data_IF_969696108057
#
_entry.id   IF_969696108057
#
_cell.length_a   1.000
_cell.length_b   1.000
_cell.length_c   1.000
_cell.angle_alpha   90.00
_cell.angle_beta   90.00
_cell.angle_gamma   90.00
#
_symmetry.space_group_name_H-M   'P 1'
#
loop_
_entity.id
_entity.type
_entity.pdbx_description
1 polymer ?
2 polymer ?
3 polymer ?
4 non-polymer ?
5 non-polymer ?
6 water ?
#
loop_
_entity_poly.entity_id
_entity_poly.type
_entity_poly.pdbx_seq_one_letter_code
_entity_poly.pdbx_strand_id
1 'polydeoxyribonucleotide' '(DA)(DA)(DT)(DC)(DT)(DT)(DT)(DC)(DA)(DC)(DA)(DC)(DG)(DA)(DT)' ?
2 'polydeoxyribonucleotide' '(DT)(DT)(DA)(DT)(DC)(DG)(DT)(DG)(DT)(DG)(DA)(DA)(DA)(DG)(DA)' ?
#
# COMPACT_ATOMS: atom_id res chain seq x y z
N UNK C 1 -11.39 5.09 -35.38
CA UNK C 1 -11.71 5.90 -34.21
C UNK C 1 -11.77 5.06 -32.87
N UNK C 2 -11.73 5.74 -31.69
CA UNK C 2 -11.90 4.94 -30.45
C UNK C 2 -13.38 4.61 -30.15
N UNK C 3 -13.62 3.40 -29.67
CA UNK C 3 -15.01 2.90 -29.48
C UNK C 3 -15.37 3.12 -28.01
N UNK C 4 -16.55 3.69 -27.75
CA UNK C 4 -17.02 3.89 -26.38
C UNK C 4 -17.38 2.55 -25.75
N UNK C 5 -17.26 2.42 -24.43
CA UNK C 5 -17.58 1.15 -23.80
C UNK C 5 -19.11 0.92 -23.96
N UNK C 6 -19.50 -0.29 -24.33
CA UNK C 6 -20.93 -0.56 -24.48
C UNK C 6 -21.37 -1.23 -23.19
N UNK C 7 -22.70 -1.28 -22.97
CA UNK C 7 -23.23 -1.93 -21.80
C UNK C 7 -22.86 -3.40 -21.79
N UNK C 8 -22.85 -4.05 -22.95
CA UNK C 8 -22.46 -5.48 -23.06
C UNK C 8 -21.02 -5.70 -22.60
N UNK C 9 -20.11 -4.88 -23.08
CA UNK C 9 -18.71 -5.01 -22.68
C UNK C 9 -18.51 -4.78 -21.17
N UNK C 10 -19.29 -3.87 -20.58
CA UNK C 10 -19.17 -3.63 -19.14
C UNK C 10 -19.67 -4.84 -18.33
N UNK C 11 -20.79 -5.41 -18.73
CA UNK C 11 -21.28 -6.66 -18.11
C UNK C 11 -20.25 -7.78 -18.22
N UNK C 12 -19.58 -7.89 -19.36
CA UNK C 12 -18.51 -8.88 -19.52
C UNK C 12 -17.35 -8.62 -18.55
N UNK C 13 -16.92 -7.37 -18.45
CA UNK C 13 -15.92 -7.01 -17.46
C UNK C 13 -16.33 -7.35 -16.02
N UNK C 14 -17.55 -6.98 -15.63
CA UNK C 14 -17.98 -7.09 -14.22
C UNK C 14 -18.09 -8.54 -13.75
N UNK C 15 -18.39 -9.43 -14.69
CA UNK C 15 -18.37 -10.87 -14.49
C UNK C 15 -17.00 -11.44 -14.16
N UNK C 16 -15.97 -10.96 -14.85
CA UNK C 16 -14.62 -11.53 -14.83
C UNK C 16 -13.57 -10.71 -14.07
N UNK C 17 -13.57 -9.38 -14.23
CA UNK C 17 -12.62 -8.51 -13.52
C UNK C 17 -11.15 -8.90 -13.78
N UNK C 18 -10.82 -9.08 -15.04
CA UNK C 18 -9.46 -9.48 -15.40
C UNK C 18 -8.53 -8.29 -15.50
N UNK C 19 -8.49 -7.44 -14.50
CA UNK C 19 -7.73 -6.18 -14.59
C UNK C 19 -6.21 -6.40 -14.65
N UNK C 20 -5.51 -5.35 -15.08
CA UNK C 20 -4.06 -5.21 -14.86
C UNK C 20 -3.90 -4.25 -13.71
N UNK C 21 -3.13 -4.61 -12.71
CA UNK C 21 -2.90 -3.70 -11.57
C UNK C 21 -1.41 -3.47 -11.41
N UNK C 22 -1.05 -2.24 -11.05
CA UNK C 22 0.34 -1.90 -10.70
C UNK C 22 0.26 -1.46 -9.25
N UNK C 23 1.06 -2.08 -8.38
CA UNK C 23 1.18 -1.67 -6.99
C UNK C 23 2.56 -1.06 -6.78
N UNK C 24 2.65 0.03 -6.04
CA UNK C 24 4.01 0.55 -5.63
C UNK C 24 4.00 0.58 -4.10
N UNK C 25 4.83 -0.25 -3.50
CA UNK C 25 4.90 -0.31 -2.01
C UNK C 25 6.18 0.38 -1.53
N UNK C 26 6.09 1.22 -0.51
CA UNK C 26 7.26 2.00 -0.14
C UNK C 26 7.05 2.53 1.27
N UNK C 27 8.14 2.93 1.89
CA UNK C 27 8.05 3.61 3.18
C UNK C 27 7.55 5.04 3.07
N UNK C 28 7.00 5.54 4.17
CA UNK C 28 6.42 6.85 4.15
C UNK C 28 7.44 7.95 4.44
N UNK C 29 8.66 7.56 4.83
CA UNK C 29 9.71 8.57 5.08
C UNK C 29 10.99 8.01 4.50
N UNK C 30 11.94 8.90 4.21
CA UNK C 30 13.24 8.51 3.67
C UNK C 30 14.27 9.46 4.28
N UNK C 31 15.36 8.87 4.79
CA UNK C 31 16.45 9.65 5.37
C UNK C 31 17.36 10.17 4.25
N UNK C 32 17.76 11.44 4.32
CA UNK C 32 18.59 12.03 3.26
C UNK C 32 20.07 11.68 3.40
N UNK C 33 20.78 11.70 2.27
CA UNK C 33 22.19 11.43 2.21
C UNK C 33 22.96 12.75 2.04
N UNK C 34 23.98 12.92 2.86
CA UNK C 34 24.83 14.11 2.81
C UNK C 34 26.14 13.82 2.07
N UNK C 35 26.73 14.85 1.46
CA UNK C 35 28.04 14.68 0.82
C UNK C 35 27.93 13.60 -0.24
N UNK C 36 28.82 12.62 -0.19
CA UNK C 36 28.81 11.62 -1.24
C UNK C 36 28.17 10.27 -0.82
N UNK C 37 27.61 10.23 0.39
CA UNK C 37 26.98 9.04 0.96
C UNK C 37 25.79 8.66 0.16
N UNK C 38 25.40 7.37 0.31
CA UNK C 38 24.13 6.82 -0.17
C UNK C 38 23.49 6.09 1.02
N UNK C 39 22.43 6.67 1.56
CA UNK C 39 21.66 5.99 2.57
C UNK C 39 20.43 5.48 1.86
N UNK C 40 20.35 4.17 1.66
CA UNK C 40 19.33 3.63 0.75
C UNK C 40 17.93 3.67 1.36
N UNK C 41 16.91 3.85 0.52
CA UNK C 41 15.51 3.71 1.00
C UNK C 41 15.32 2.33 1.56
N UNK C 42 14.91 2.25 2.82
CA UNK C 42 14.70 0.96 3.50
C UNK C 42 13.31 0.98 4.15
N UNK C 43 12.45 -0.03 3.82
CA UNK C 43 12.60 -1.12 2.95
C UNK C 43 12.73 -0.62 1.47
N UNK C 44 13.31 -1.40 0.58
CA UNK C 44 13.47 -0.97 -0.82
C UNK C 44 12.07 -0.85 -1.47
N UNK C 45 11.76 0.27 -2.13
CA UNK C 45 10.45 0.31 -2.82
C UNK C 45 10.24 -0.89 -3.75
N UNK C 46 9.00 -1.34 -3.85
CA UNK C 46 8.71 -2.58 -4.59
C UNK C 46 7.54 -2.30 -5.55
N UNK C 47 7.69 -2.71 -6.80
CA UNK C 47 6.63 -2.62 -7.82
C UNK C 47 6.12 -4.05 -8.04
N UNK C 48 4.81 -4.27 -7.90
CA UNK C 48 4.18 -5.56 -8.18
C UNK C 48 3.18 -5.43 -9.31
N UNK C 49 3.16 -6.40 -10.21
CA UNK C 49 2.14 -6.43 -11.25
C UNK C 49 1.12 -7.48 -10.84
N UNK C 50 -0.09 -7.06 -10.48
CA UNK C 50 -1.09 -8.03 -10.01
C UNK C 50 -2.25 -8.11 -11.01
N UNK C 51 -3.06 -9.16 -10.88
CA UNK C 51 -4.24 -9.27 -11.73
C UNK C 51 -3.97 -10.18 -12.89
N UNK C 52 -5.05 -10.82 -13.37
CA UNK C 52 -4.97 -11.78 -14.45
C UNK C 52 -4.85 -11.10 -15.82
N UNK C 53 -4.96 -9.76 -15.85
CA UNK C 53 -4.97 -9.00 -17.08
C UNK C 53 -3.57 -8.99 -17.70
N UNK C 54 -2.52 -9.14 -16.89
CA UNK C 54 -1.15 -9.12 -17.47
C UNK C 54 -0.96 -10.36 -18.33
N UNK C 55 -1.38 -11.54 -17.83
CA UNK C 55 -1.32 -12.73 -18.68
C UNK C 55 -2.16 -12.63 -19.97
N UNK C 56 -3.39 -12.10 -19.85
CA UNK C 56 -4.25 -11.94 -21.00
C UNK C 56 -3.63 -10.96 -22.01
N UNK C 57 -3.03 -9.89 -21.51
CA UNK C 57 -2.45 -8.93 -22.43
C UNK C 57 -1.23 -9.56 -23.16
N UNK C 58 -0.43 -10.34 -22.43
CA UNK C 58 0.74 -11.03 -23.03
C UNK C 58 0.29 -11.98 -24.14
N UNK C 59 -0.75 -12.78 -23.88
CA UNK C 59 -1.31 -13.68 -24.92
C UNK C 59 -1.82 -12.94 -26.15
N UNK C 60 -2.48 -11.80 -25.94
CA UNK C 60 -2.95 -10.98 -27.05
C UNK C 60 -1.76 -10.45 -27.86
N UNK C 61 -0.77 -9.85 -27.18
CA UNK C 61 0.44 -9.41 -27.91
C UNK C 61 1.15 -10.50 -28.69
N UNK C 62 1.37 -11.67 -28.09
CA UNK C 62 2.00 -12.79 -28.82
C UNK C 62 1.16 -13.31 -30.00
N UNK C 63 -0.14 -13.40 -29.79
CA UNK C 63 -1.07 -13.76 -30.86
C UNK C 63 -0.95 -12.80 -32.03
N UNK C 64 -0.72 -11.52 -31.74
CA UNK C 64 -0.47 -10.52 -32.79
C UNK C 64 0.97 -10.50 -33.35
N UNK C 65 1.82 -11.40 -32.86
CA UNK C 65 3.13 -11.65 -33.47
C UNK C 65 4.32 -11.28 -32.58
N UNK C 66 4.11 -10.79 -31.37
CA UNK C 66 5.21 -10.40 -30.46
C UNK C 66 5.94 -11.60 -29.93
N UNK C 67 7.26 -11.47 -29.79
CA UNK C 67 8.05 -12.48 -29.12
C UNK C 67 7.86 -12.31 -27.62
N UNK C 68 8.42 -13.20 -26.79
CA UNK C 68 8.39 -12.99 -25.33
C UNK C 68 9.14 -11.73 -24.88
N UNK C 69 10.25 -11.36 -25.52
CA UNK C 69 10.89 -10.09 -25.09
C UNK C 69 9.99 -8.91 -25.43
N UNK C 70 9.32 -8.94 -26.57
CA UNK C 70 8.43 -7.85 -26.94
C UNK C 70 7.21 -7.69 -26.04
N UNK C 71 6.70 -8.79 -25.48
CA UNK C 71 5.49 -8.73 -24.70
C UNK C 71 5.78 -8.57 -23.17
N UNK C 72 7.06 -8.62 -22.78
CA UNK C 72 7.48 -8.48 -21.37
C UNK C 72 7.34 -7.03 -20.93
N UNK C 73 6.59 -6.77 -19.84
CA UNK C 73 6.55 -5.50 -19.11
C UNK C 73 7.92 -5.12 -18.56
N UNK C 74 8.29 -3.87 -18.79
CA UNK C 74 9.60 -3.32 -18.37
C UNK C 74 9.28 -2.15 -17.49
N UNK C 75 10.18 -1.83 -16.54
CA UNK C 75 9.89 -0.71 -15.65
C UNK C 75 11.16 -0.11 -15.17
N UNK C 76 11.12 1.21 -14.97
CA UNK C 76 12.25 2.02 -14.45
C UNK C 76 11.67 2.82 -13.31
N UNK C 77 12.43 3.05 -12.25
CA UNK C 77 11.91 3.79 -11.10
C UNK C 77 12.88 4.87 -10.76
N UNK C 78 12.38 6.02 -10.37
CA UNK C 78 13.27 7.14 -10.01
C UNK C 78 12.56 8.01 -8.99
N UNK C 79 13.28 8.97 -8.44
CA UNK C 79 12.67 9.86 -7.48
C UNK C 79 12.05 11.00 -8.30
N UNK C 80 11.27 11.85 -7.67
CA UNK C 80 10.32 12.67 -8.49
C UNK C 80 10.89 13.58 -9.59
N UNK C 81 12.20 13.69 -9.69
CA UNK C 81 12.78 14.73 -10.54
C UNK C 81 14.07 14.33 -11.24
N UNK C 82 15.19 14.87 -10.73
CA UNK C 82 16.51 14.30 -10.95
C UNK C 82 17.03 14.27 -12.43
N UNK C 83 18.35 14.32 -12.68
CA UNK C 83 19.47 14.42 -11.70
C UNK C 83 19.99 13.04 -11.25
N UNK C 84 19.06 12.17 -10.87
CA UNK C 84 19.32 10.74 -10.91
C UNK C 84 18.71 10.17 -12.19
N UNK C 85 19.45 9.26 -12.81
CA UNK C 85 18.90 8.40 -13.82
C UNK C 85 17.93 7.48 -13.09
N UNK C 86 16.89 7.06 -13.80
CA UNK C 86 15.95 6.07 -13.32
C UNK C 86 16.65 4.70 -13.29
N UNK C 87 16.36 3.86 -12.29
CA UNK C 87 16.91 2.53 -12.30
C UNK C 87 15.98 1.51 -12.95
N UNK C 88 16.54 0.61 -13.74
CA UNK C 88 15.74 -0.40 -14.39
C UNK C 88 15.40 -1.48 -13.39
N UNK C 89 14.14 -1.88 -13.37
CA UNK C 89 13.75 -3.01 -12.56
C UNK C 89 13.79 -4.22 -13.48
N UNK C 90 13.81 -5.42 -12.92
CA UNK C 90 13.76 -6.58 -13.76
C UNK C 90 12.53 -7.37 -13.37
N UNK C 91 11.52 -7.42 -14.23
CA UNK C 91 10.29 -8.13 -13.91
C UNK C 91 10.21 -9.51 -14.58
N UNK C 92 11.25 -9.92 -15.28
CA UNK C 92 11.19 -11.18 -16.02
C UNK C 92 11.04 -12.36 -15.04
N UNK C 93 9.98 -13.12 -15.24
CA UNK C 93 9.79 -14.35 -14.47
C UNK C 93 9.09 -14.13 -13.14
N UNK C 94 9.27 -12.97 -12.54
CA UNK C 94 8.60 -12.66 -11.30
C UNK C 94 7.51 -11.63 -11.64
N UNK C 95 6.58 -11.43 -10.75
CA UNK C 95 5.65 -10.36 -11.02
C UNK C 95 6.00 -9.14 -10.18
N UNK C 96 7.22 -9.09 -9.64
CA UNK C 96 7.57 -7.94 -8.80
C UNK C 96 9.08 -7.69 -8.90
N UNK C 97 9.50 -6.50 -8.50
CA UNK C 97 10.91 -6.21 -8.36
C UNK C 97 11.09 -5.08 -7.35
N UNK C 98 12.15 -5.15 -6.53
CA UNK C 98 12.45 -4.10 -5.55
C UNK C 98 13.54 -3.21 -6.10
N UNK C 99 13.53 -1.94 -5.68
CA UNK C 99 14.54 -0.95 -6.05
C UNK C 99 15.49 -0.82 -4.85
N UNK C 100 16.62 -1.48 -4.88
CA UNK C 100 17.42 -1.73 -3.68
C UNK C 100 18.47 -0.62 -3.40
N UNK C 101 18.69 0.23 -4.40
CA UNK C 101 19.72 1.27 -4.30
C UNK C 101 19.22 2.71 -4.57
N UNK C 102 18.00 3.05 -4.18
CA UNK C 102 17.53 4.42 -4.31
C UNK C 102 17.99 5.23 -3.12
N UNK C 103 18.25 6.50 -3.34
CA UNK C 103 18.65 7.38 -2.23
C UNK C 103 18.31 8.79 -2.64
N UNK C 104 18.32 9.71 -1.70
CA UNK C 104 18.00 11.09 -2.03
C UNK C 104 19.08 11.99 -1.42
N UNK C 105 19.73 12.78 -2.27
CA UNK C 105 20.83 13.63 -1.80
C UNK C 105 20.32 14.89 -1.09
N UNK C 106 21.10 15.41 -0.14
CA UNK C 106 20.83 16.71 0.48
C UNK C 106 20.83 17.88 -0.55
N UNK C 107 21.36 17.62 -1.75
CA UNK C 107 21.33 18.61 -2.85
C UNK C 107 19.91 18.76 -3.43
N UNK C 108 19.02 17.84 -3.03
CA UNK C 108 17.60 17.92 -3.37
C UNK C 108 16.92 18.69 -2.24
N UNK C 109 16.20 19.76 -2.56
CA UNK C 109 15.67 20.64 -1.52
C UNK C 109 14.18 20.41 -1.16
N UNK C 110 13.56 19.37 -1.72
CA UNK C 110 12.17 19.07 -1.48
C UNK C 110 11.99 18.48 -0.09
N UNK C 111 10.90 18.84 0.59
CA UNK C 111 10.58 18.24 1.88
C UNK C 111 9.81 16.91 1.72
N UNK C 112 9.18 16.73 0.57
CA UNK C 112 8.39 15.53 0.27
C UNK C 112 8.63 15.24 -1.21
N UNK C 113 8.49 13.99 -1.62
CA UNK C 113 8.61 13.62 -3.04
C UNK C 113 7.77 12.37 -3.28
N UNK C 114 7.55 12.03 -4.55
CA UNK C 114 6.98 10.72 -4.94
C UNK C 114 7.98 9.99 -5.81
N UNK C 115 7.95 8.67 -5.76
CA UNK C 115 8.67 7.83 -6.68
C UNK C 115 7.88 7.84 -7.98
N UNK C 116 8.56 7.79 -9.12
CA UNK C 116 7.86 7.69 -10.42
C UNK C 116 8.30 6.40 -11.07
N UNK C 117 7.34 5.59 -11.49
CA UNK C 117 7.62 4.32 -12.12
C UNK C 117 7.15 4.45 -13.56
N UNK C 118 8.06 4.26 -14.50
CA UNK C 118 7.74 4.36 -15.92
C UNK C 118 7.70 2.93 -16.46
N UNK C 119 6.62 2.58 -17.15
CA UNK C 119 6.45 1.22 -17.64
C UNK C 119 6.15 1.22 -19.12
N UNK C 120 6.66 0.22 -19.82
CA UNK C 120 6.36 -0.02 -21.24
C UNK C 120 6.57 -1.49 -21.51
N UNK C 121 6.12 -1.98 -22.65
CA UNK C 121 6.33 -3.37 -23.04
C UNK C 121 7.67 -3.39 -23.80
N UNK C 122 8.28 -4.57 -23.89
CA UNK C 122 9.57 -4.76 -24.60
C UNK C 122 9.59 -4.29 -26.02
N UNK C 123 8.44 -4.26 -26.67
CA UNK C 123 8.36 -3.71 -28.01
C UNK C 123 8.27 -2.17 -28.06
N UNK C 124 8.42 -1.52 -26.90
CA UNK C 124 8.28 -0.05 -26.67
C UNK C 124 6.85 0.54 -26.65
N UNK C 125 5.81 -0.31 -26.74
CA UNK C 125 4.41 0.14 -26.58
C UNK C 125 4.35 0.70 -25.16
N UNK C 126 3.86 1.92 -25.00
CA UNK C 126 3.90 2.59 -23.71
C UNK C 126 2.80 2.11 -22.80
N UNK C 127 3.13 1.86 -21.52
CA UNK C 127 2.07 1.62 -20.54
C UNK C 127 1.80 2.95 -19.84
N UNK C 128 2.85 3.55 -19.25
CA UNK C 128 2.74 4.87 -18.70
C UNK C 128 3.51 5.07 -17.41
N UNK C 129 3.19 6.14 -16.72
CA UNK C 129 3.93 6.52 -15.53
C UNK C 129 2.97 6.42 -14.35
N UNK C 130 3.44 5.84 -13.25
CA UNK C 130 2.65 5.62 -12.04
C UNK C 130 3.43 6.24 -10.89
N UNK C 131 2.78 7.04 -10.07
CA UNK C 131 3.43 7.72 -8.94
C UNK C 131 3.19 6.94 -7.63
N UNK C 132 4.17 6.92 -6.74
CA UNK C 132 3.97 6.39 -5.37
C UNK C 132 3.11 7.39 -4.61
N UNK C 133 2.84 7.10 -3.35
CA UNK C 133 2.32 8.08 -2.45
C UNK C 133 3.47 8.97 -2.00
N UNK C 134 3.15 10.05 -1.31
CA UNK C 134 4.10 10.99 -0.83
C UNK C 134 5.07 10.36 0.21
N UNK C 135 6.35 10.77 0.11
CA UNK C 135 7.40 10.26 1.01
C UNK C 135 8.02 11.51 1.67
N UNK C 136 8.10 11.55 3.01
CA UNK C 136 8.64 12.73 3.72
C UNK C 136 10.14 12.56 3.83
N UNK C 137 10.91 13.63 3.61
CA UNK C 137 12.35 13.54 3.70
C UNK C 137 12.74 13.90 5.12
N UNK C 138 13.59 13.08 5.75
CA UNK C 138 14.05 13.41 7.09
C UNK C 138 15.57 13.49 7.12
N UNK C 139 16.11 14.32 8.02
CA UNK C 139 17.54 14.51 8.14
C UNK C 139 18.14 13.31 8.88
N UNK C 140 17.57 12.96 10.05
CA UNK C 140 17.80 11.70 10.72
C UNK C 140 16.73 11.54 11.82
N UNK C 141 16.42 10.30 12.26
CA UNK C 141 15.44 10.12 13.36
C UNK C 141 15.79 10.87 14.62
N UNK C 142 14.77 11.41 15.28
CA UNK C 142 14.96 12.16 16.54
C UNK C 142 15.24 11.20 17.68
N UNK C 143 15.98 11.67 18.67
CA UNK C 143 16.37 10.84 19.80
C UNK C 143 15.50 11.16 21.02
N UNK C 144 14.70 12.21 20.89
CA UNK C 144 13.84 12.64 21.99
C UNK C 144 12.53 11.88 21.97
N UNK C 145 11.89 11.82 23.14
CA UNK C 145 10.55 11.28 23.29
C UNK C 145 9.61 12.00 22.34
N UNK C 146 8.90 11.21 21.56
CA UNK C 146 8.05 11.75 20.54
C UNK C 146 6.84 12.40 21.13
N UNK C 147 6.37 13.43 20.44
CA UNK C 147 5.16 14.11 20.86
C UNK C 147 4.07 13.79 19.85
N UNK C 148 2.84 13.61 20.34
CA UNK C 148 1.70 13.32 19.49
C UNK C 148 1.36 14.48 18.53
N UNK C 149 1.95 15.65 18.81
CA UNK C 149 1.91 16.79 17.88
C UNK C 149 2.79 16.57 16.64
N UNK C 150 3.72 15.61 16.70
CA UNK C 150 4.46 15.17 15.52
C UNK C 150 3.69 14.00 14.95
N UNK C 151 2.35 14.13 14.95
CA UNK C 151 1.43 13.13 14.43
C UNK C 151 2.07 12.52 13.20
N UNK C 152 2.72 13.39 12.43
CA UNK C 152 3.43 13.03 11.20
C UNK C 152 4.32 11.77 11.31
N UNK C 153 5.12 11.68 12.37
CA UNK C 153 6.06 10.58 12.51
C UNK C 153 5.56 9.44 13.45
N UNK C 154 4.39 9.61 14.05
CA UNK C 154 3.81 8.56 14.90
C UNK C 154 3.11 7.48 14.06
N UNK C 155 2.67 6.42 14.74
CA UNK C 155 2.17 5.23 14.04
C UNK C 155 0.76 4.98 14.60
N UNK C 156 -0.25 5.15 13.76
CA UNK C 156 -1.64 5.03 14.18
C UNK C 156 -2.06 3.58 14.12
N UNK C 157 -2.86 3.16 15.09
CA UNK C 157 -3.51 1.85 15.01
C UNK C 157 -4.18 1.63 13.66
N UNK C 158 -3.98 0.48 13.05
CA UNK C 158 -4.66 0.19 11.80
C UNK C 158 -3.81 0.53 10.57
N UNK C 159 -2.64 1.12 10.75
CA UNK C 159 -1.84 1.50 9.58
C UNK C 159 -0.81 0.40 9.43
N UNK C 160 0.05 0.49 8.42
CA UNK C 160 0.95 -0.55 8.10
C UNK C 160 2.39 -0.15 8.36
N UNK C 161 3.18 -1.14 8.73
CA UNK C 161 4.60 -0.95 9.08
C UNK C 161 5.41 -2.06 8.46
N UNK C 162 6.68 -1.79 8.18
CA UNK C 162 7.61 -2.81 7.82
C UNK C 162 8.54 -2.97 9.02
N UNK C 163 9.16 -4.12 9.14
CA UNK C 163 10.07 -4.37 10.25
C UNK C 163 11.31 -5.02 9.72
N UNK C 164 12.47 -4.52 10.12
CA UNK C 164 13.69 -5.10 9.58
C UNK C 164 14.78 -5.18 10.62
N UNK C 165 15.74 -6.09 10.41
CA UNK C 165 16.79 -6.35 11.41
C UNK C 165 18.08 -6.23 10.61
N UNK C 166 19.08 -5.57 11.17
CA UNK C 166 20.36 -5.43 10.53
C UNK C 166 21.37 -5.67 11.62
N UNK C 167 22.42 -6.41 11.31
CA UNK C 167 23.25 -6.97 12.37
C UNK C 167 24.34 -6.01 12.80
N UNK C 168 25.18 -5.55 11.91
CA UNK C 168 26.25 -4.74 12.59
C UNK C 168 26.57 -3.50 11.81
N UNK C 169 25.52 -2.66 11.66
CA UNK C 169 25.45 -1.58 10.64
C UNK C 169 25.85 -2.07 9.27
N UNK C 170 25.53 -3.32 8.94
CA UNK C 170 25.93 -3.88 7.64
C UNK C 170 24.75 -4.00 6.71
N UNK C 171 24.83 -3.35 5.55
CA UNK C 171 23.77 -3.39 4.58
C UNK C 171 23.48 -4.80 4.06
N UNK C 172 24.52 -5.62 3.99
CA UNK C 172 24.31 -6.96 3.45
C UNK C 172 23.50 -7.86 4.42
N UNK C 173 23.47 -7.51 5.70
CA UNK C 173 22.81 -8.33 6.71
C UNK C 173 21.31 -8.05 6.86
N UNK C 174 20.74 -7.14 6.07
CA UNK C 174 19.41 -6.61 6.38
C UNK C 174 18.38 -7.70 6.06
N UNK C 175 17.47 -7.95 7.00
CA UNK C 175 16.41 -8.93 6.76
C UNK C 175 15.08 -8.32 7.16
N UNK C 176 14.03 -8.55 6.39
CA UNK C 176 12.71 -7.99 6.65
C UNK C 176 11.75 -9.09 7.05
N UNK C 177 10.87 -8.78 7.98
CA UNK C 177 9.79 -9.69 8.29
C UNK C 177 8.90 -9.80 7.03
N UNK C 178 8.59 -11.04 6.64
CA UNK C 178 7.92 -11.35 5.39
C UNK C 178 7.25 -12.73 5.54
N UNK C 179 5.96 -12.82 5.19
CA UNK C 179 5.28 -14.10 5.16
C UNK C 179 5.48 -14.77 3.83
N UNK C 180 5.99 -16.00 3.84
CA UNK C 180 6.19 -16.75 2.62
C UNK C 180 6.21 -18.22 2.96
N UNK C 181 5.78 -19.07 2.03
CA UNK C 181 5.82 -20.50 2.31
C UNK C 181 4.97 -20.92 3.51
N UNK C 182 3.92 -20.16 3.82
CA UNK C 182 3.05 -20.55 4.94
C UNK C 182 3.55 -20.18 6.32
N UNK C 183 4.66 -19.42 6.43
CA UNK C 183 5.31 -19.09 7.72
C UNK C 183 5.84 -17.65 7.73
N UNK C 184 6.11 -17.13 8.93
CA UNK C 184 6.79 -15.82 9.04
C UNK C 184 8.27 -16.12 8.85
N UNK C 185 8.91 -15.38 7.95
CA UNK C 185 10.38 -15.55 7.72
C UNK C 185 11.08 -14.19 7.80
N UNK C 186 12.39 -14.21 7.75
CA UNK C 186 13.12 -12.95 7.71
C UNK C 186 13.86 -13.04 6.39
N UNK C 187 13.43 -12.23 5.43
CA UNK C 187 13.89 -12.33 4.03
C UNK C 187 14.88 -11.24 3.73
N UNK C 188 15.90 -11.56 2.95
CA UNK C 188 16.79 -10.50 2.48
C UNK C 188 16.30 -9.83 1.19
N UNK C 189 15.28 -10.40 0.53
CA UNK C 189 14.85 -9.92 -0.79
C UNK C 189 13.44 -9.31 -0.87
N UNK C 190 12.54 -9.69 0.02
CA UNK C 190 11.18 -9.17 0.01
C UNK C 190 10.80 -8.74 1.42
N UNK C 191 9.80 -7.88 1.54
CA UNK C 191 9.38 -7.40 2.83
C UNK C 191 7.86 -7.35 2.91
N UNK C 192 7.35 -7.61 4.08
CA UNK C 192 5.90 -7.53 4.28
C UNK C 192 5.53 -6.18 4.85
N UNK C 193 4.28 -5.81 4.63
CA UNK C 193 3.69 -4.64 5.24
C UNK C 193 2.62 -5.23 6.15
N UNK C 194 2.70 -4.88 7.42
CA UNK C 194 1.86 -5.51 8.47
C UNK C 194 1.00 -4.45 9.05
N UNK C 195 -0.32 -4.66 9.08
CA UNK C 195 -1.19 -3.87 9.91
C UNK C 195 -0.72 -4.02 11.35
N UNK C 196 -0.64 -2.91 12.07
CA UNK C 196 -0.37 -2.94 13.50
C UNK C 196 -1.64 -2.41 14.21
N UNK C 197 -2.33 -3.31 14.90
CA UNK C 197 -3.60 -3.00 15.55
C UNK C 197 -3.41 -2.94 17.02
N UNK C 198 -3.82 -1.84 17.63
CA UNK C 198 -3.77 -1.67 19.06
C UNK C 198 -4.88 -2.48 19.68
N UNK C 199 -4.59 -3.30 20.69
CA UNK C 199 -5.61 -4.08 21.40
C UNK C 199 -5.74 -3.48 22.79
N UNK C 200 -6.89 -3.58 23.41
CA UNK C 200 -6.88 -3.24 24.83
C UNK C 200 -6.16 -4.35 25.65
N UNK C 201 -5.65 -3.97 26.83
CA UNK C 201 -4.82 -4.88 27.65
C UNK C 201 -5.53 -6.19 28.01
N UNK C 202 -6.87 -6.16 27.99
CA UNK C 202 -7.68 -7.33 28.36
C UNK C 202 -7.97 -8.34 27.23
N UNK C 203 -7.75 -7.95 25.96
CA UNK C 203 -7.97 -8.84 24.81
C UNK C 203 -7.24 -10.18 24.98
N UNK C 204 -7.93 -11.30 24.80
CA UNK C 204 -7.24 -12.60 24.67
C UNK C 204 -7.02 -13.00 23.19
N UNK C 205 -6.50 -14.21 22.95
CA UNK C 205 -6.04 -14.63 21.59
C UNK C 205 -7.09 -15.12 20.58
N UNK C 206 -6.65 -15.12 19.31
CA UNK C 206 -7.42 -15.49 18.10
C UNK C 206 -8.21 -14.25 17.78
N UNK C 207 -9.17 -14.29 16.86
CA UNK C 207 -8.91 -14.33 15.42
C UNK C 207 -9.44 -12.97 14.85
N UNK C 208 -10.42 -12.23 15.43
CA UNK C 208 -11.23 -12.27 16.72
C UNK C 208 -11.71 -10.83 16.89
N UNK C 209 -10.73 -9.93 16.90
CA UNK C 209 -10.85 -8.47 16.70
C UNK C 209 -10.96 -7.61 17.96
N UNK C 210 -11.67 -6.51 17.79
CA UNK C 210 -11.75 -5.33 18.69
C UNK C 210 -10.71 -4.24 18.35
N UNK C 211 -11.11 -3.45 17.35
CA UNK C 211 -10.48 -2.19 16.91
C UNK C 211 -10.35 -1.17 18.05
N UNK C 212 -9.12 -0.80 18.39
CA UNK C 212 -8.87 0.36 19.25
C UNK C 212 -8.11 1.40 18.44
N UNK C 213 -8.66 2.61 18.37
CA UNK C 213 -8.00 3.66 17.59
C UNK C 213 -7.04 4.44 18.51
N UNK C 214 -6.11 5.18 17.90
CA UNK C 214 -5.11 5.93 18.66
C UNK C 214 -3.71 5.60 18.13
N UNK C 215 -2.70 6.29 18.62
CA UNK C 215 -1.34 6.04 18.22
C UNK C 215 -0.73 4.95 19.11
N UNK C 216 0.22 4.21 18.57
CA UNK C 216 0.86 3.10 19.27
C UNK C 216 1.94 3.66 20.19
N UNK C 217 1.92 3.27 21.47
CA UNK C 217 2.92 3.65 22.46
C UNK C 217 3.63 2.41 22.94
N UNK C 218 4.89 2.56 23.32
CA UNK C 218 5.61 1.44 23.95
C UNK C 218 4.83 0.94 25.18
N UNK C 219 4.88 -0.38 25.40
CA UNK C 219 4.12 -1.04 26.50
C UNK C 219 2.69 -1.44 26.13
N UNK C 220 2.23 -0.99 24.96
CA UNK C 220 0.91 -1.40 24.47
C UNK C 220 0.91 -2.76 23.82
N UNK C 221 -0.21 -3.45 23.94
CA UNK C 221 -0.41 -4.73 23.24
C UNK C 221 -0.88 -4.49 21.80
N UNK C 222 -0.20 -5.13 20.83
CA UNK C 222 -0.57 -5.01 19.45
C UNK C 222 -0.73 -6.37 18.76
N UNK C 223 -1.46 -6.40 17.64
CA UNK C 223 -1.47 -7.54 16.74
C UNK C 223 -0.91 -7.11 15.40
N UNK C 224 0.10 -7.82 14.89
CA UNK C 224 0.62 -7.58 13.55
C UNK C 224 0.01 -8.56 12.58
N UNK C 225 -0.52 -8.07 11.47
CA UNK C 225 -1.28 -8.90 10.55
C UNK C 225 -0.74 -8.57 9.16
N UNK C 226 -0.31 -9.62 8.44
CA UNK C 226 0.21 -9.43 7.10
C UNK C 226 -0.83 -8.82 6.16
N UNK C 227 -0.53 -7.66 5.55
CA UNK C 227 -1.52 -7.04 4.67
C UNK C 227 -1.84 -7.85 3.41
N UNK C 228 -1.01 -8.85 3.07
CA UNK C 228 -1.19 -9.61 1.83
C UNK C 228 -1.80 -10.95 2.14
N UNK C 229 -1.23 -11.69 3.10
CA UNK C 229 -1.75 -13.05 3.40
C UNK C 229 -2.81 -13.06 4.49
N UNK C 230 -2.81 -12.02 5.31
CA UNK C 230 -3.68 -11.99 6.47
C UNK C 230 -3.10 -12.78 7.65
N UNK C 231 -1.92 -13.40 7.50
CA UNK C 231 -1.38 -14.18 8.60
C UNK C 231 -1.04 -13.27 9.78
N UNK C 232 -1.35 -13.70 11.01
CA UNK C 232 -1.17 -12.87 12.18
C UNK C 232 -0.15 -13.52 13.11
N UNK C 233 0.64 -12.71 13.78
CA UNK C 233 1.48 -13.20 14.86
C UNK C 233 0.67 -13.25 16.17
N UNK C 234 1.13 -13.98 17.21
CA UNK C 234 0.41 -13.91 18.50
C UNK C 234 0.41 -12.48 19.07
N UNK C 235 -0.41 -12.20 20.07
CA UNK C 235 -0.42 -10.88 20.73
C UNK C 235 1.01 -10.49 21.10
N UNK C 236 1.41 -9.26 20.82
CA UNK C 236 2.78 -8.78 21.14
C UNK C 236 2.71 -7.56 22.04
N UNK C 237 3.67 -7.38 22.96
CA UNK C 237 3.81 -6.07 23.59
C UNK C 237 5.03 -5.39 22.93
N UNK C 238 4.83 -4.21 22.34
CA UNK C 238 5.91 -3.50 21.69
C UNK C 238 6.74 -2.73 22.76
N UNK C 239 8.07 -2.92 22.74
CA UNK C 239 8.97 -2.41 23.79
C UNK C 239 10.15 -1.66 23.14
N UNK C 240 10.61 -0.64 23.83
CA UNK C 240 11.70 0.21 23.35
C UNK C 240 13.02 -0.47 23.55
N UNK C 241 13.86 -0.47 22.52
CA UNK C 241 15.19 -1.05 22.64
C UNK C 241 16.18 0.09 22.91
N UNK C 242 17.07 -0.09 23.86
CA UNK C 242 18.30 0.67 23.75
C UNK C 242 19.50 -0.19 24.11
N UNK C 243 20.54 -0.07 23.28
CA UNK C 243 21.71 -0.95 23.37
C UNK C 243 21.21 -2.39 23.08
N UNK C 244 21.58 -3.33 23.94
CA UNK C 244 21.16 -4.71 23.76
C UNK C 244 20.04 -5.07 24.75
N UNK C 245 19.26 -4.05 25.15
CA UNK C 245 18.30 -4.23 26.23
C UNK C 245 16.93 -3.75 25.78
N UNK C 246 15.88 -4.44 26.23
CA UNK C 246 14.52 -3.91 26.08
C UNK C 246 14.14 -3.19 27.36
N UNK C 247 13.48 -2.05 27.24
CA UNK C 247 13.02 -1.29 28.39
C UNK C 247 11.61 -1.75 28.71
N UNK C 248 11.38 -2.08 29.97
CA UNK C 248 10.08 -2.55 30.40
C UNK C 248 9.15 -1.41 30.77
N UNK C 249 9.71 -0.25 31.11
CA UNK C 249 8.88 0.85 31.59
C UNK C 249 8.53 1.97 30.61
N UNK C 250 9.17 1.99 29.44
CA UNK C 250 8.90 3.00 28.39
C UNK C 250 7.44 3.01 27.98
N UNK C 251 6.88 4.20 27.76
CA UNK C 251 5.45 4.34 27.46
C UNK C 251 5.18 5.48 26.47
N UNK C 252 6.22 5.88 25.73
CA UNK C 252 6.12 7.00 24.81
C UNK C 252 5.62 6.55 23.45
N UNK C 253 5.15 7.49 22.60
CA UNK C 253 4.73 7.08 21.24
C UNK C 253 5.87 6.42 20.46
N UNK C 254 5.55 5.37 19.71
CA UNK C 254 6.50 4.72 18.82
C UNK C 254 6.63 5.62 17.57
N UNK C 255 7.85 5.86 17.07
CA UNK C 255 7.95 6.66 15.86
C UNK C 255 8.82 6.03 14.79
N UNK C 256 8.88 6.70 13.64
CA UNK C 256 9.55 6.16 12.45
C UNK C 256 10.98 5.83 12.75
N UNK C 257 11.43 4.65 12.34
CA UNK C 257 12.85 4.29 12.37
C UNK C 257 13.37 4.06 13.79
N UNK C 258 12.45 3.88 14.74
CA UNK C 258 12.82 3.47 16.09
C UNK C 258 13.19 2.01 16.08
N UNK C 259 14.05 1.61 17.02
CA UNK C 259 14.30 0.16 17.30
C UNK C 259 13.32 -0.32 18.38
N UNK C 260 12.70 -1.46 18.11
CA UNK C 260 11.75 -1.97 19.07
C UNK C 260 11.90 -3.48 19.19
N UNK C 261 11.37 -4.01 20.28
CA UNK C 261 11.35 -5.47 20.49
C UNK C 261 9.92 -5.87 20.72
N UNK C 262 9.57 -7.10 20.35
CA UNK C 262 8.21 -7.54 20.53
C UNK C 262 8.20 -8.73 21.51
N UNK C 263 7.74 -8.45 22.71
CA UNK C 263 7.52 -9.43 23.75
C UNK C 263 6.24 -10.21 23.41
N UNK C 264 6.36 -11.53 23.37
CA UNK C 264 5.21 -12.39 23.20
C UNK C 264 4.37 -12.40 24.50
N UNK C 265 3.20 -11.78 24.44
CA UNK C 265 2.38 -11.57 25.64
C UNK C 265 2.08 -12.87 26.30
N UNK C 266 2.18 -12.88 27.62
CA UNK C 266 1.91 -14.04 28.48
C UNK C 266 3.00 -15.09 28.57
N UNK C 267 4.11 -14.90 27.85
CA UNK C 267 5.22 -15.86 27.90
C UNK C 267 6.22 -15.45 28.97
N UNK C 268 7.18 -16.34 29.25
CA UNK C 268 8.28 -16.07 30.17
C UNK C 268 9.38 -15.29 29.42
N UNK C 269 9.19 -13.98 29.21
CA UNK C 269 10.23 -13.10 28.60
C UNK C 269 10.64 -13.50 27.21
N UNK C 270 9.69 -14.01 26.40
CA UNK C 270 10.04 -14.49 25.06
C UNK C 270 9.84 -13.37 24.10
N UNK C 271 10.78 -13.18 23.18
CA UNK C 271 10.69 -12.12 22.18
C UNK C 271 10.78 -12.69 20.77
N UNK C 272 10.10 -12.04 19.86
CA UNK C 272 10.13 -12.36 18.45
C UNK C 272 11.56 -12.16 18.00
N UNK C 273 12.18 -13.18 17.44
CA UNK C 273 13.61 -13.09 17.14
C UNK C 273 13.94 -13.76 15.80
N UNK C 274 14.83 -13.14 15.04
CA UNK C 274 15.33 -13.73 13.81
C UNK C 274 16.44 -14.69 14.10
N UNK C 275 16.41 -15.85 13.41
CA UNK C 275 17.59 -16.68 13.22
C UNK C 275 17.79 -17.08 11.74
N UNK C 276 18.75 -16.42 11.10
CA UNK C 276 18.93 -16.52 9.68
C UNK C 276 17.58 -16.30 8.98
N UNK C 277 17.02 -17.30 8.30
CA UNK C 277 15.76 -17.08 7.54
C UNK C 277 14.53 -17.29 8.42
N UNK C 278 14.76 -17.81 9.64
CA UNK C 278 13.70 -18.25 10.59
C UNK C 278 13.31 -17.21 11.63
N UNK C 279 12.05 -17.19 11.99
CA UNK C 279 11.58 -16.34 13.05
C UNK C 279 11.27 -17.28 14.21
N UNK C 280 11.83 -16.99 15.37
CA UNK C 280 11.72 -17.86 16.55
C UNK C 280 11.32 -17.00 17.76
N UNK C 281 11.10 -17.65 18.91
CA UNK C 281 10.96 -16.94 20.20
C UNK C 281 12.30 -17.10 20.87
N UNK C 282 12.86 -16.04 21.44
CA UNK C 282 14.10 -16.18 22.19
C UNK C 282 13.95 -15.49 23.56
N UNK C 283 14.40 -16.14 24.62
CA UNK C 283 14.11 -15.63 25.94
C UNK C 283 15.13 -14.58 26.35
N UNK C 284 14.64 -13.44 26.81
CA UNK C 284 15.53 -12.40 27.35
C UNK C 284 16.10 -12.81 28.70
N UNK C 285 17.22 -12.21 29.06
CA UNK C 285 17.85 -12.43 30.36
C UNK C 285 17.59 -11.20 31.24
N UNK C 286 17.20 -11.40 32.51
CA UNK C 286 16.98 -10.21 33.34
C UNK C 286 18.32 -9.55 33.71
N UNK C 287 18.32 -8.24 33.87
CA UNK C 287 19.45 -7.52 34.47
C UNK C 287 19.24 -7.48 35.97
N UNK C 288 20.12 -8.17 36.73
CA UNK C 288 19.86 -8.24 38.17
C UNK C 288 20.02 -6.86 38.83
N UNK C 289 20.64 -5.92 38.11
CA UNK C 289 20.91 -4.59 38.65
C UNK C 289 19.82 -3.57 38.31
N UNK C 290 19.23 -3.68 37.12
CA UNK C 290 18.07 -2.85 36.76
C UNK C 290 16.85 -3.72 36.46
N UNK C 291 15.89 -3.72 37.39
CA UNK C 291 14.64 -4.49 37.27
C UNK C 291 13.77 -4.14 36.03
N UNK C 292 13.93 -2.93 35.51
CA UNK C 292 13.09 -2.42 34.41
C UNK C 292 13.68 -2.63 33.00
N UNK C 293 14.74 -3.44 32.90
CA UNK C 293 15.34 -3.76 31.61
C UNK C 293 15.57 -5.26 31.54
N UNK C 294 15.59 -5.80 30.34
CA UNK C 294 16.08 -7.14 30.13
C UNK C 294 16.90 -7.25 28.86
N UNK C 295 17.91 -8.09 28.90
CA UNK C 295 18.84 -8.22 27.81
C UNK C 295 18.23 -9.12 26.74
N UNK C 296 18.26 -8.63 25.52
CA UNK C 296 17.68 -9.31 24.37
C UNK C 296 18.75 -9.64 23.33
N UNK C 297 18.48 -10.70 22.57
CA UNK C 297 19.34 -11.16 21.49
C UNK C 297 19.38 -10.08 20.40
N UNK C 298 20.50 -9.94 19.66
CA UNK C 298 20.56 -9.02 18.52
C UNK C 298 19.45 -9.22 17.47
N UNK C 299 19.07 -10.48 17.28
CA UNK C 299 18.01 -10.80 16.33
C UNK C 299 16.62 -10.40 16.79
N UNK C 300 16.49 -9.88 18.00
CA UNK C 300 15.17 -9.49 18.57
C UNK C 300 14.94 -7.99 18.54
N UNK C 301 15.86 -7.25 17.94
CA UNK C 301 15.66 -5.80 17.82
C UNK C 301 15.31 -5.46 16.35
N UNK C 302 14.20 -4.75 16.15
CA UNK C 302 13.65 -4.54 14.82
C UNK C 302 13.47 -3.06 14.64
N UNK C 303 13.86 -2.54 13.50
CA UNK C 303 13.52 -1.18 13.11
C UNK C 303 12.12 -1.16 12.49
N UNK C 304 11.28 -0.25 12.98
CA UNK C 304 9.92 -0.12 12.51
C UNK C 304 9.83 1.13 11.60
N UNK C 305 9.06 1.01 10.53
CA UNK C 305 8.83 2.14 9.67
C UNK C 305 7.47 2.01 9.01
N UNK C 306 6.72 3.11 8.95
CA UNK C 306 5.38 3.10 8.32
C UNK C 306 5.50 2.98 6.83
N UNK C 307 4.55 2.28 6.22
CA UNK C 307 4.65 2.06 4.79
C UNK C 307 3.33 2.47 4.11
N UNK C 308 3.36 2.63 2.80
CA UNK C 308 2.16 3.02 2.06
C UNK C 308 2.14 2.20 0.75
N UNK C 309 1.06 2.33 0.01
CA UNK C 309 0.83 1.54 -1.17
C UNK C 309 0.10 2.44 -2.13
N UNK C 310 0.61 2.58 -3.36
CA UNK C 310 -0.15 3.24 -4.41
C UNK C 310 -0.63 2.11 -5.29
N UNK C 311 -1.89 2.12 -5.66
CA UNK C 311 -2.47 0.99 -6.41
C UNK C 311 -3.21 1.57 -7.57
N UNK C 312 -2.95 1.06 -8.79
CA UNK C 312 -3.57 1.52 -10.01
C UNK C 312 -4.10 0.34 -10.84
N UNK C 313 -5.37 0.38 -11.25
CA UNK C 313 -5.97 -0.79 -11.87
C UNK C 313 -6.62 -0.34 -13.16
N UNK C 314 -6.38 -1.08 -14.25
CA UNK C 314 -6.92 -0.65 -15.51
C UNK C 314 -7.25 -1.88 -16.33
N UNK C 315 -8.14 -1.72 -17.27
CA UNK C 315 -8.59 -2.83 -18.10
C UNK C 315 -9.04 -2.25 -19.44
N UNK C 316 -8.60 -2.84 -20.55
CA UNK C 316 -9.04 -2.43 -21.91
C UNK C 316 -10.45 -3.00 -22.18
N UNK C 317 -11.49 -2.25 -21.84
CA UNK C 317 -12.84 -2.79 -21.94
C UNK C 317 -13.32 -2.98 -23.37
N UNK C 318 -12.73 -2.21 -24.28
CA UNK C 318 -13.07 -2.35 -25.71
C UNK C 318 -11.87 -2.82 -26.55
N UNK C 319 -10.93 -3.53 -25.92
CA UNK C 319 -9.77 -4.06 -26.64
C UNK C 319 -8.69 -3.00 -26.64
N UNK C 320 -7.51 -3.31 -27.25
CA UNK C 320 -6.36 -2.42 -27.28
C UNK C 320 -6.70 -1.03 -27.81
N UNK C 321 -6.08 -0.03 -27.22
CA UNK C 321 -6.39 1.36 -27.54
C UNK C 321 -5.09 2.07 -27.96
N UNK C 322 -5.23 3.20 -28.64
CA UNK C 322 -4.05 3.93 -29.09
C UNK C 322 -3.33 4.65 -27.93
N UNK C 323 -4.10 5.24 -27.00
CA UNK C 323 -3.55 6.04 -25.93
C UNK C 323 -3.12 5.21 -24.71
N UNK C 324 -1.88 5.44 -24.16
CA UNK C 324 -1.46 4.80 -22.90
C UNK C 324 -2.51 5.01 -21.81
N UNK C 325 -2.58 4.08 -20.87
CA UNK C 325 -3.67 4.12 -19.87
C UNK C 325 -3.48 5.13 -18.73
N UNK C 326 -2.30 5.71 -18.61
CA UNK C 326 -2.02 6.58 -17.47
C UNK C 326 -2.23 8.06 -17.83
N UNK C 327 -2.35 8.97 -16.84
CA UNK C 327 -2.41 8.81 -15.36
C UNK C 327 -3.71 8.10 -15.03
N UNK C 328 -3.64 7.07 -14.18
CA UNK C 328 -4.80 6.25 -13.89
C UNK C 328 -5.60 6.97 -12.82
N UNK C 329 -6.90 7.22 -13.06
CA UNK C 329 -7.67 7.88 -11.98
C UNK C 329 -7.79 6.97 -10.73
N UNK C 330 -7.80 7.61 -9.57
CA UNK C 330 -7.95 6.91 -8.29
C UNK C 330 -9.06 7.59 -7.50
N UNK C 331 -10.04 6.81 -7.07
CA UNK C 331 -11.13 7.38 -6.26
C UNK C 331 -10.86 7.02 -4.83
N UNK C 332 -10.68 8.07 -4.01
CA UNK C 332 -10.42 7.95 -2.60
C UNK C 332 -11.70 7.79 -1.81
N UNK C 333 -12.76 8.47 -2.25
CA UNK C 333 -13.98 8.63 -1.44
C UNK C 333 -15.21 8.99 -2.27
N UNK C 334 -16.39 8.55 -1.84
CA UNK C 334 -17.70 8.91 -2.43
C UNK C 334 -18.58 9.61 -1.40
N UNK C 335 -19.38 10.57 -1.84
CA UNK C 335 -20.24 11.32 -0.92
C UNK C 335 -21.54 11.65 -1.62
N UNK C 336 -22.67 11.24 -1.04
CA UNK C 336 -24.01 11.49 -1.59
C UNK C 336 -24.46 12.86 -1.10
N UNK C 337 -24.76 13.80 -2.01
CA UNK C 337 -24.90 15.24 -1.60
C UNK C 337 -25.95 15.72 -0.54
N UNK C 338 -27.26 15.37 -0.62
CA UNK C 338 -27.91 14.61 -1.67
C UNK C 338 -27.81 15.13 -3.10
N UNK C 339 -28.19 16.39 -3.39
CA UNK C 339 -28.63 17.38 -2.38
C UNK C 339 -29.90 18.14 -2.74
N UNK C 340 -29.90 18.79 -3.91
CA UNK C 340 -31.07 19.54 -4.39
C UNK C 340 -32.12 18.66 -5.05
N UNK C 341 -32.53 19.04 -6.27
CA UNK C 341 -33.65 18.40 -7.00
C UNK C 341 -33.38 16.98 -7.52
N UNK C 342 -32.10 16.66 -7.65
CA UNK C 342 -31.68 15.38 -8.19
C UNK C 342 -30.49 14.88 -7.33
N UNK C 343 -30.51 13.61 -6.97
CA UNK C 343 -29.45 13.00 -6.18
C UNK C 343 -28.15 12.99 -7.00
N UNK C 344 -27.08 13.50 -6.38
CA UNK C 344 -25.74 13.55 -7.00
C UNK C 344 -24.75 12.83 -6.12
N UNK C 345 -23.78 12.16 -6.72
CA UNK C 345 -22.67 11.58 -5.99
C UNK C 345 -21.41 12.40 -6.31
N UNK C 346 -20.66 12.82 -5.29
CA UNK C 346 -19.37 13.52 -5.45
C UNK C 346 -18.23 12.49 -5.27
N UNK C 347 -17.28 12.45 -6.20
CA UNK C 347 -16.15 11.55 -6.11
C UNK C 347 -14.98 12.43 -5.80
N UNK C 348 -14.24 12.05 -4.77
CA UNK C 348 -12.98 12.73 -4.51
C UNK C 348 -11.81 11.79 -4.79
N UNK C 349 -10.74 12.29 -5.39
CA UNK C 349 -9.63 11.43 -5.71
C UNK C 349 -8.54 12.17 -6.47
N UNK C 350 -7.96 11.47 -7.45
CA UNK C 350 -6.90 12.06 -8.28
C UNK C 350 -6.93 11.61 -9.69
N UNK C 351 -6.33 12.44 -10.54
CA UNK C 351 -6.15 12.19 -11.98
C UNK C 351 -7.49 12.13 -12.72
N UNK C 352 -8.45 12.94 -12.32
CA UNK C 352 -9.75 12.92 -13.01
C UNK C 352 -9.61 13.81 -14.22
N UNK C 353 -10.38 13.55 -15.27
CA UNK C 353 -10.34 14.38 -16.48
C UNK C 353 -11.75 14.49 -17.04
N UNK C 354 -11.98 15.41 -17.96
CA UNK C 354 -13.32 15.43 -18.54
C UNK C 354 -13.65 14.32 -19.56
N UNK C 355 -12.73 13.39 -19.76
CA UNK C 355 -12.94 12.29 -20.66
C UNK C 355 -13.34 11.02 -19.92
N UNK C 356 -13.69 11.16 -18.65
CA UNK C 356 -14.08 10.00 -17.80
C UNK C 356 -15.60 10.10 -17.56
N UNK C 357 -16.26 8.97 -17.52
CA UNK C 357 -17.66 8.92 -17.07
C UNK C 357 -17.74 7.95 -15.90
N UNK C 358 -18.65 8.18 -14.97
CA UNK C 358 -18.88 7.25 -13.84
C UNK C 358 -19.94 6.25 -14.32
N UNK C 359 -19.69 4.96 -14.07
CA UNK C 359 -20.68 3.91 -14.35
C UNK C 359 -21.06 3.29 -13.04
N UNK C 360 -22.35 2.99 -12.89
CA UNK C 360 -22.93 2.34 -11.72
C UNK C 360 -23.36 1.04 -12.28
N UNK C 361 -22.71 -0.04 -11.86
CA UNK C 361 -22.96 -1.35 -12.54
C UNK C 361 -22.76 -1.15 -14.05
N UNK C 362 -23.74 -1.55 -14.87
CA UNK C 362 -23.61 -1.39 -16.32
C UNK C 362 -24.40 -0.18 -16.83
N UNK C 363 -24.59 0.79 -15.95
CA UNK C 363 -25.29 2.04 -16.30
C UNK C 363 -24.33 3.23 -16.25
N UNK C 364 -24.04 3.80 -17.40
CA UNK C 364 -23.28 5.05 -17.51
C UNK C 364 -24.04 6.23 -16.92
N UNK C 365 -23.44 6.97 -15.98
CA UNK C 365 -24.11 8.14 -15.42
C UNK C 365 -23.63 9.43 -16.10
N UNK C 366 -24.53 10.42 -16.19
CA UNK C 366 -24.17 11.80 -16.47
C UNK C 366 -23.11 12.27 -15.45
N UNK C 367 -21.96 12.69 -15.98
CA UNK C 367 -20.76 12.96 -15.16
C UNK C 367 -20.29 14.42 -15.38
N UNK C 368 -19.99 15.12 -14.29
CA UNK C 368 -19.51 16.50 -14.35
C UNK C 368 -18.12 16.63 -13.75
N UNK C 369 -17.14 16.91 -14.59
CA UNK C 369 -15.76 17.14 -14.17
C UNK C 369 -15.66 18.50 -13.51
N UNK C 370 -15.10 18.56 -12.30
CA UNK C 370 -14.79 19.84 -11.64
C UNK C 370 -13.31 20.16 -11.71
N UNK C 371 -12.48 19.20 -11.32
CA UNK C 371 -11.05 19.36 -11.40
C UNK C 371 -10.41 18.00 -11.24
N UNK C 372 -9.08 17.96 -11.24
CA UNK C 372 -8.37 16.70 -11.13
C UNK C 372 -8.79 15.90 -9.94
N UNK C 373 -9.32 16.56 -8.92
CA UNK C 373 -9.58 15.86 -7.65
C UNK C 373 -11.04 15.68 -7.32
N UNK C 374 -11.91 16.15 -8.21
CA UNK C 374 -13.35 16.22 -7.92
C UNK C 374 -14.23 16.06 -9.17
N UNK C 375 -15.19 15.14 -9.10
CA UNK C 375 -16.16 14.95 -10.16
C UNK C 375 -17.51 14.72 -9.49
N UNK C 376 -18.56 15.16 -10.14
CA UNK C 376 -19.93 14.89 -9.69
C UNK C 376 -20.57 13.95 -10.70
N UNK C 377 -21.57 13.20 -10.29
CA UNK C 377 -22.39 12.46 -11.25
C UNK C 377 -23.81 12.33 -10.71
N UNK C 378 -24.74 12.10 -11.62
CA UNK C 378 -26.14 12.04 -11.30
C UNK C 378 -26.45 10.59 -10.99
N UNK C 379 -27.05 10.32 -9.84
CA UNK C 379 -27.31 8.92 -9.45
C UNK C 379 -28.44 8.37 -10.31
N UNK C 380 -28.23 7.21 -10.96
CA UNK C 380 -29.35 6.62 -11.75
C UNK C 380 -30.57 6.30 -10.88
N UNK C 381 -31.75 6.35 -11.48
CA UNK C 381 -32.97 5.94 -10.78
C UNK C 381 -32.87 4.44 -10.52
N UNK C 382 -33.49 3.93 -9.46
CA UNK C 382 -33.37 2.49 -9.15
C UNK C 382 -33.91 1.61 -10.31
N UNK C 383 -34.87 2.13 -11.06
CA UNK C 383 -35.44 1.44 -12.20
C UNK C 383 -34.43 1.10 -13.28
N UNK C 384 -33.24 1.74 -13.26
CA UNK C 384 -32.15 1.38 -14.17
C UNK C 384 -31.53 0.03 -13.81
N UNK C 385 -31.78 -0.43 -12.58
CA UNK C 385 -31.25 -1.71 -12.09
C UNK C 385 -32.33 -2.75 -11.83
N UNK C 386 -33.53 -2.25 -11.51
CA UNK C 386 -34.71 -3.08 -11.24
C UNK C 386 -35.88 -2.56 -12.05
N UNK C 387 -36.11 -3.12 -13.22
CA UNK C 387 -37.13 -2.61 -14.11
C UNK C 387 -38.49 -2.65 -13.42
N UNK C 388 -39.27 -1.57 -13.53
CA UNK C 388 -40.63 -1.53 -12.94
C UNK C 388 -40.68 -1.08 -11.49
N UNK C 389 -39.52 -0.99 -10.81
CA UNK C 389 -39.54 -0.53 -9.41
C UNK C 389 -39.82 0.97 -9.44
N UNK C 390 -40.78 1.40 -8.64
CA UNK C 390 -41.13 2.80 -8.55
C UNK C 390 -40.54 3.42 -7.31
N UNK C 391 -39.82 2.63 -6.51
CA UNK C 391 -39.19 3.06 -5.25
C UNK C 391 -38.19 1.95 -4.93
N UNK C 392 -37.33 2.17 -3.93
CA UNK C 392 -36.35 1.15 -3.58
C UNK C 392 -37.06 0.16 -2.68
N UNK C 393 -37.36 -1.01 -3.23
CA UNK C 393 -38.11 -2.03 -2.52
C UNK C 393 -37.22 -2.77 -1.52
N UNK C 394 -36.00 -3.12 -1.92
CA UNK C 394 -35.04 -3.85 -1.08
C UNK C 394 -33.69 -3.21 -1.34
N UNK C 395 -32.72 -3.32 -0.39
CA UNK C 395 -31.38 -2.74 -0.72
C UNK C 395 -30.77 -3.32 -1.98
N UNK C 396 -30.07 -2.48 -2.76
CA UNK C 396 -29.43 -2.91 -4.00
C UNK C 396 -28.07 -2.24 -4.04
N UNK C 397 -27.00 -3.03 -4.18
CA UNK C 397 -25.65 -2.49 -4.15
C UNK C 397 -25.07 -2.61 -5.55
N UNK C 398 -24.51 -1.51 -6.08
CA UNK C 398 -23.88 -1.54 -7.41
C UNK C 398 -22.41 -1.10 -7.35
N UNK C 399 -21.55 -1.71 -8.20
CA UNK C 399 -20.17 -1.21 -8.27
C UNK C 399 -20.09 0.16 -8.94
N UNK C 400 -19.10 0.95 -8.53
CA UNK C 400 -18.83 2.23 -9.13
C UNK C 400 -17.48 2.07 -9.86
N UNK C 401 -17.47 2.45 -11.14
CA UNK C 401 -16.31 2.32 -11.98
C UNK C 401 -16.13 3.62 -12.80
N UNK C 402 -14.87 3.97 -13.14
CA UNK C 402 -14.63 5.09 -14.03
C UNK C 402 -14.24 4.55 -15.37
N UNK C 403 -14.66 5.24 -16.43
CA UNK C 403 -14.45 4.72 -17.77
C UNK C 403 -14.04 5.83 -18.67
N UNK C 404 -12.94 5.59 -19.39
CA UNK C 404 -12.44 6.57 -20.35
C UNK C 404 -13.14 6.42 -21.66
N UNK C 405 -13.21 7.49 -22.45
CA UNK C 405 -13.92 7.51 -23.76
C UNK C 405 -13.53 6.42 -24.79
N UNK C 406 -12.31 5.84 -24.66
CA UNK C 406 -11.84 4.77 -25.57
C UNK C 406 -12.05 3.39 -24.91
N UNK C 407 -12.79 3.37 -23.81
CA UNK C 407 -13.25 2.09 -23.25
C UNK C 407 -12.37 1.51 -22.18
N UNK C 408 -11.27 2.20 -21.84
CA UNK C 408 -10.48 1.79 -20.71
C UNK C 408 -11.25 1.93 -19.40
N UNK C 409 -11.25 0.85 -18.62
CA UNK C 409 -12.05 0.76 -17.42
C UNK C 409 -11.13 0.83 -16.23
N UNK C 410 -11.44 1.73 -15.29
CA UNK C 410 -10.62 1.91 -14.09
C UNK C 410 -11.48 1.55 -12.86
N UNK C 411 -11.29 0.31 -12.39
CA UNK C 411 -12.05 -0.29 -11.30
C UNK C 411 -11.86 0.54 -10.01
N UNK C 412 -12.89 0.62 -9.17
CA UNK C 412 -12.68 1.23 -7.87
C UNK C 412 -13.03 0.14 -6.87
N UNK C 413 -12.67 0.32 -5.62
CA UNK C 413 -13.10 -0.66 -4.63
C UNK C 413 -14.50 -0.33 -4.10
N UNK C 414 -15.11 0.73 -4.63
CA UNK C 414 -16.23 1.34 -3.95
C UNK C 414 -17.54 0.94 -4.60
N UNK C 415 -18.60 0.97 -3.81
CA UNK C 415 -19.90 0.55 -4.31
C UNK C 415 -20.86 1.65 -3.93
N UNK C 416 -22.02 1.70 -4.57
CA UNK C 416 -23.09 2.57 -4.14
C UNK C 416 -24.29 1.67 -3.74
N UNK C 417 -24.98 1.99 -2.65
CA UNK C 417 -26.15 1.24 -2.20
C UNK C 417 -27.41 2.07 -2.26
N UNK C 418 -28.44 1.51 -2.90
CA UNK C 418 -29.78 2.05 -2.77
C UNK C 418 -30.45 1.40 -1.56
N UNK C 419 -31.02 2.21 -0.66
CA UNK C 419 -31.66 1.68 0.55
C UNK C 419 -33.15 2.05 0.61
N UNK C 420 -34.03 1.09 0.97
CA UNK C 420 -35.45 1.49 1.14
C UNK C 420 -35.65 2.61 2.15
N UNK C 421 -36.68 3.43 1.91
CA UNK C 421 -37.09 4.44 2.91
C UNK C 421 -37.53 3.79 4.25
N UNK C 422 -37.17 4.44 5.38
CA UNK C 422 -37.60 4.05 6.72
C UNK C 422 -39.07 3.60 6.80
#
# INVERSE_FOLDING_TARGET
PPKRLTREAMRNYLKERGDQTVLILHAKVAQKSYGNEKRFFCPPPCVYLMGSGWKKKKEQMERDGCSEQESQPCAFIGIGNSDQEMQQLNLEGKNYCTAKTLYISDSDKRKHFMLSVKMFYGNSDDIGVFLSKRIKVISKPSKKKQSLKNADLCIASGTKVALFNRLRSQTVSTRYLHVEGGNFHASSQQWGAFYIHLLDDDESEGEEFTVRDGYIHYGQTVKLVCSVTGMALPRLIIRKVDKQTALLDADDPVSQLHKCAFYLKDTERMYLCLSQERIIQFQATPCPKEQNKEMINDGASWTIISTDKAEYTFYEGMGPVLAPVTPVPVVESLQLNGGGDVAMLELTGQNFTPNLRVWFGDVEAETMYRCGESMLCVVPDISAFREGWRWVRQPVQVPVTLVRNDGVIYSTSLTFTYTPEP
#
